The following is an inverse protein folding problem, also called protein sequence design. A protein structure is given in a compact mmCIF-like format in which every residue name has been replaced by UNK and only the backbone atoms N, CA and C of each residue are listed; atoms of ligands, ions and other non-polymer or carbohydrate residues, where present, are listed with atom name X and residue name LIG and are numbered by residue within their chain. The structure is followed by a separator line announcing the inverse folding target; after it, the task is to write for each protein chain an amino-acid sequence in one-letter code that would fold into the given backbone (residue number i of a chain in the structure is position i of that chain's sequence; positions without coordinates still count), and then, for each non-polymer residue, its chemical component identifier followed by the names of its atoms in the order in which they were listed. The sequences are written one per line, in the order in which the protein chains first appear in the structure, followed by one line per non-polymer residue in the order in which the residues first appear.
data_IF_860544795808
#
_entry.id   IF_860544795808
#
_cell.length_a   1.000
_cell.length_b   1.000
_cell.length_c   1.000
_cell.angle_alpha   90.00
_cell.angle_beta   90.00
_cell.angle_gamma   90.00
#
_symmetry.space_group_name_H-M   'P 1'
#
loop_
_entity.id
_entity.type
_entity.pdbx_description
1 polymer ?
#
# COMPACT_ATOMS: atom_id res chain seq x y z
N UNK A 1 4.99 47.23 -32.06
CA UNK A 1 3.81 46.62 -30.89
C UNK A 1 4.53 45.57 -30.77
N UNK A 2 5.65 45.14 -29.74
CA UNK A 2 5.98 44.09 -29.71
C UNK A 2 5.44 43.23 -28.46
N UNK A 3 4.87 41.84 -28.33
CA UNK A 3 4.73 41.19 -27.41
C UNK A 3 5.11 41.02 -25.84
N UNK A 4 5.66 41.69 -25.34
CA UNK A 4 6.35 41.74 -24.09
C UNK A 4 5.96 42.43 -22.82
N UNK A 5 4.85 42.65 -22.89
CA UNK A 5 4.28 43.31 -21.16
C UNK A 5 3.32 42.69 -20.41
N UNK A 6 2.72 41.58 -21.30
CA UNK A 6 2.01 40.10 -20.06
C UNK A 6 2.48 40.03 -19.33
N UNK A 7 3.77 39.86 -18.76
CA UNK A 7 4.34 39.71 -17.66
C UNK A 7 4.11 40.32 -16.21
N UNK A 8 3.08 41.04 -15.93
CA UNK A 8 2.63 41.61 -14.98
C UNK A 8 2.53 40.77 -13.39
N UNK A 9 3.64 40.94 -12.42
CA UNK A 9 3.93 40.00 -11.61
C UNK A 9 2.93 39.63 -10.75
N UNK A 10 2.86 38.37 -10.56
CA UNK A 10 2.32 38.05 -9.07
C UNK A 10 3.38 37.31 -8.19
N UNK A 11 3.52 38.54 -7.47
CA UNK A 11 4.34 38.60 -6.24
C UNK A 11 4.48 37.54 -5.21
N UNK A 12 3.58 36.88 -5.29
CA UNK A 12 2.98 35.37 -4.40
C UNK A 12 3.80 34.60 -4.93
N UNK A 13 4.06 33.98 -6.50
CA UNK A 13 4.51 32.94 -6.87
C UNK A 13 5.77 32.49 -6.96
N UNK A 14 6.55 33.53 -6.91
CA UNK A 14 8.13 33.23 -6.38
C UNK A 14 8.36 32.94 -4.73
N UNK A 15 7.85 33.23 -4.19
CA UNK A 15 8.02 32.92 -2.44
C UNK A 15 7.49 31.84 -2.20
N UNK A 16 6.04 31.30 -2.44
CA UNK A 16 5.89 29.68 -2.59
C UNK A 16 6.84 28.68 -3.29
N UNK A 17 7.06 29.28 -4.27
CA UNK A 17 8.35 28.47 -4.89
C UNK A 17 9.40 27.96 -3.89
N UNK A 18 9.88 28.73 -4.04
CA UNK A 18 10.92 28.70 -1.99
C UNK A 18 10.74 27.93 -1.15
N UNK A 19 9.78 28.53 -0.50
CA UNK A 19 9.14 27.83 0.16
C UNK A 19 8.72 26.28 0.54
N UNK A 20 8.17 25.68 -1.19
CA UNK A 20 8.00 24.50 -1.46
C UNK A 20 9.48 24.06 -1.50
N UNK A 21 10.23 24.15 -2.08
CA UNK A 21 11.66 23.88 -2.37
C UNK A 21 12.35 23.47 -1.14
N UNK A 22 12.12 23.93 -0.44
CA UNK A 22 13.06 24.14 1.29
C UNK A 22 11.98 22.94 1.74
N UNK A 23 10.55 22.85 1.94
CA UNK A 23 10.05 21.48 2.71
C UNK A 23 10.87 20.23 2.27
N UNK A 24 10.36 20.12 0.62
CA UNK A 24 11.07 19.36 -0.26
C UNK A 24 12.12 18.39 0.36
N UNK A 25 13.45 19.59 -0.02
CA UNK A 25 14.22 19.21 0.70
C UNK A 25 14.40 18.46 2.19
N UNK A 26 13.93 19.13 3.46
CA UNK A 26 13.65 18.72 4.45
C UNK A 26 13.68 17.36 4.60
N UNK A 27 12.07 17.25 4.02
CA UNK A 27 11.49 15.65 3.96
C UNK A 27 12.17 14.53 3.33
N UNK A 28 13.42 14.70 2.36
CA UNK A 28 14.32 13.86 1.84
C UNK A 28 15.34 14.10 2.84
N UNK A 29 15.74 15.16 3.74
CA UNK A 29 16.91 15.09 4.65
C UNK A 29 16.60 14.04 5.90
N UNK A 30 15.05 14.27 6.48
CA UNK A 30 14.54 13.32 6.96
C UNK A 30 14.18 11.77 6.69
N UNK A 31 13.72 11.54 5.79
CA UNK A 31 13.87 10.33 5.21
C UNK A 31 15.42 9.68 5.07
N UNK A 32 16.32 10.58 4.51
CA UNK A 32 18.04 10.16 4.81
C UNK A 32 18.00 9.61 6.11
N UNK A 33 18.04 10.74 6.58
CA UNK A 33 18.22 10.34 8.69
C UNK A 33 17.68 9.23 8.61
N UNK A 34 16.23 8.62 8.86
CA UNK A 34 15.67 7.70 9.11
C UNK A 34 16.05 6.43 8.25
N UNK A 35 16.85 6.04 7.27
CA UNK A 35 17.40 5.20 6.63
C UNK A 35 18.61 5.23 7.79
N UNK A 36 19.31 5.97 7.53
CA UNK A 36 20.81 6.30 8.72
C UNK A 36 20.56 5.37 10.06
N UNK A 37 19.30 5.84 10.55
CA UNK A 37 19.39 5.46 12.11
C UNK A 37 18.73 4.39 11.51
N UNK A 38 17.81 3.78 11.38
CA UNK A 38 17.56 1.96 10.98
C UNK A 38 18.72 1.03 10.69
N UNK A 39 19.89 1.75 10.28
CA UNK A 39 20.83 0.83 9.32
C UNK A 39 21.37 0.37 10.98
N UNK A 40 21.87 1.98 11.61
CA UNK A 40 22.69 2.22 12.90
C UNK A 40 22.22 1.28 14.01
N UNK A 41 20.77 1.32 14.38
CA UNK A 41 19.99 0.75 15.33
C UNK A 41 20.31 -0.83 15.08
N UNK A 42 19.77 -0.77 13.63
CA UNK A 42 20.13 -2.35 13.40
C UNK A 42 21.14 -3.01 13.05
N UNK A 43 22.42 -2.24 13.43
CA UNK A 43 24.01 -2.84 13.61
C UNK A 43 23.91 -2.88 15.13
N UNK A 44 23.43 -2.03 15.67
CA UNK A 44 23.76 -1.94 17.17
C UNK A 44 22.88 -2.91 18.13
N UNK A 45 22.21 -3.76 17.34
CA UNK A 45 21.08 -4.39 18.18
C UNK A 45 22.07 -5.84 17.92
N UNK A 46 22.04 -6.23 16.96
CA UNK A 46 22.83 -7.36 16.41
C UNK A 46 24.45 -7.30 17.13
N UNK A 47 25.25 -5.99 17.49
CA UNK A 47 26.48 -6.25 18.03
C UNK A 47 26.43 -6.57 19.91
N UNK A 48 25.04 -6.44 20.47
CA UNK A 48 24.62 -6.32 21.92
C UNK A 48 24.52 -7.90 22.03
N UNK A 49 24.20 -8.69 20.56
CA UNK A 49 23.36 -9.87 20.67
C UNK A 49 24.08 -10.59 19.99
N UNK A 50 25.93 -10.86 19.99
CA UNK A 50 26.65 -11.75 19.19
C UNK A 50 26.21 -13.32 19.77
N UNK A 51 25.91 -13.89 18.73
CA UNK A 51 25.76 -15.62 18.39
C UNK A 51 24.21 -15.84 18.28
N UNK A 52 23.41 -14.94 18.44
CA UNK A 52 21.85 -15.09 17.99
C UNK A 52 21.83 -14.79 16.21
N UNK A 53 21.03 -15.83 15.55
CA UNK A 53 20.82 -15.96 14.30
C UNK A 53 20.14 -14.43 13.90
N UNK A 54 20.36 -14.35 12.50
CA UNK A 54 19.65 -13.17 12.07
C UNK A 54 18.10 -13.61 12.11
N UNK A 55 17.46 -12.38 12.47
CA UNK A 55 16.05 -12.09 12.32
C UNK A 55 15.47 -12.23 11.13
N UNK A 56 14.48 -13.29 10.32
CA UNK A 56 13.88 -12.89 9.02
C UNK A 56 13.81 -11.58 8.59
N UNK A 57 14.32 -10.90 7.44
CA UNK A 57 14.10 -9.88 7.05
C UNK A 57 15.52 -8.94 7.38
N UNK A 58 16.54 -8.83 8.41
CA UNK A 58 17.79 -8.08 8.76
C UNK A 58 18.26 -7.51 8.07
N UNK A 59 18.74 -8.81 7.33
CA UNK A 59 19.69 -8.47 5.78
C UNK A 59 18.94 -7.39 4.90
N UNK A 60 17.94 -7.68 4.43
CA UNK A 60 16.95 -6.64 4.33
C UNK A 60 16.66 -5.07 4.11
N UNK A 61 16.84 -5.18 5.69
CA UNK A 61 16.64 -3.89 6.37
C UNK A 61 17.94 -3.51 5.93
N UNK A 62 19.02 -3.96 6.36
CA UNK A 62 20.12 -3.20 6.22
C UNK A 62 20.57 -2.89 4.91
N UNK A 63 20.33 -4.06 4.09
CA UNK A 63 20.64 -3.32 2.61
C UNK A 63 19.47 -2.03 2.40
N UNK A 64 18.42 -1.87 2.12
CA UNK A 64 17.62 -1.23 2.17
C UNK A 64 17.66 0.47 2.56
N UNK A 65 18.06 0.39 3.96
CA UNK A 65 18.34 1.36 4.50
C UNK A 65 19.76 1.91 4.07
N UNK A 66 20.68 1.26 3.48
CA UNK A 66 22.12 2.03 2.88
C UNK A 66 21.61 2.30 1.43
N UNK A 67 20.98 1.29 0.51
CA UNK A 67 20.16 2.39 -0.48
C UNK A 67 19.41 3.32 -0.43
N UNK A 68 18.54 3.76 0.41
CA UNK A 68 17.55 4.32 0.69
C UNK A 68 18.19 5.65 0.63
N UNK A 69 19.41 5.72 1.76
CA UNK A 69 20.21 6.94 2.38
C UNK A 69 21.34 6.98 0.98
N UNK A 70 21.91 6.15 0.36
CA UNK A 70 22.39 6.35 -0.79
C UNK A 70 21.55 7.67 -1.86
N UNK A 71 20.19 6.66 -2.07
CA UNK A 71 19.65 7.27 -3.46
C UNK A 71 18.71 8.45 -2.90
N UNK A 72 18.37 9.03 -1.57
CA UNK A 72 18.00 10.47 -1.09
C UNK A 72 18.86 11.18 -1.19
N UNK A 73 20.54 10.44 -0.36
CA UNK A 73 21.71 11.63 -0.80
C UNK A 73 21.96 12.21 -1.91
N UNK A 74 21.55 11.54 -2.59
CA UNK A 74 21.74 11.64 -4.26
C UNK A 74 20.90 12.28 -4.84
N UNK A 75 19.75 12.72 -4.27
CA UNK A 75 18.69 13.26 -4.33
C UNK A 75 18.75 14.58 -3.99
N UNK A 76 19.41 14.67 -2.52
CA UNK A 76 19.22 16.17 -1.78
C UNK A 76 20.72 16.93 -2.48
N UNK A 77 21.76 16.22 -3.03
CA UNK A 77 22.88 17.16 -3.83
C UNK A 77 22.72 17.34 -5.03
N UNK A 78 21.02 16.88 -5.95
CA UNK A 78 20.82 17.12 -6.82
C UNK A 78 20.50 18.30 -6.97
N UNK A 79 21.82 19.21 -7.85
CA UNK A 79 21.87 20.47 -8.91
C UNK A 79 20.94 20.52 -9.89
N UNK A 80 20.36 21.50 -10.20
CA UNK A 80 19.28 22.06 -11.02
C UNK A 80 20.43 21.30 -12.31
N UNK A 81 21.82 21.58 -12.40
CA UNK A 81 22.75 20.80 -13.48
C UNK A 81 22.96 19.70 -13.53
N UNK A 82 21.81 18.68 -13.20
CA UNK A 82 22.44 17.02 -13.20
C UNK A 82 21.60 16.72 -13.99
N UNK A 83 21.56 15.63 -14.73
CA UNK A 83 20.91 15.33 -15.62
C UNK A 83 19.38 14.07 -15.28
N UNK A 84 17.93 14.62 -15.93
CA UNK A 84 16.90 14.01 -15.85
C UNK A 84 17.15 12.73 -15.36
N UNK A 85 18.19 12.03 -15.74
CA UNK A 85 18.05 10.05 -15.79
C UNK A 85 18.36 9.63 -14.41
N UNK A 86 19.89 10.93 -13.84
CA UNK A 86 20.00 10.64 -12.52
C UNK A 86 18.63 10.62 -11.30
N UNK A 87 18.04 11.47 -11.48
CA UNK A 87 16.72 12.09 -10.49
C UNK A 87 16.42 10.74 -10.78
N UNK A 88 15.36 10.62 -11.59
CA UNK A 88 14.75 9.01 -11.88
C UNK A 88 14.98 8.05 -10.98
N UNK A 89 16.85 7.60 -11.48
CA UNK A 89 17.31 6.61 -10.64
C UNK A 89 17.40 6.33 -9.36
N UNK A 90 17.61 7.66 -8.99
CA UNK A 90 17.50 7.52 -7.30
C UNK A 90 16.19 8.10 -6.69
N UNK A 91 15.13 8.46 -7.70
CA UNK A 91 13.46 8.01 -6.99
C UNK A 91 13.05 7.01 -6.88
N UNK A 92 13.89 5.71 -8.00
CA UNK A 92 13.38 4.46 -8.30
C UNK A 92 14.32 3.29 -6.93
N UNK A 93 15.40 3.83 -6.79
CA UNK A 93 16.12 3.38 -5.71
C UNK A 93 15.40 3.98 -3.83
N UNK A 94 15.16 5.25 -4.02
CA UNK A 94 14.31 5.44 -2.54
C UNK A 94 13.09 4.95 -2.58
N UNK A 95 12.15 4.71 -3.83
CA UNK A 95 10.83 3.89 -4.20
C UNK A 95 11.38 2.18 -3.83
N UNK A 96 12.49 1.48 -3.89
CA UNK A 96 12.52 0.16 -3.83
C UNK A 96 13.26 -0.04 -2.53
N UNK A 97 13.67 0.99 -2.18
CA UNK A 97 14.30 0.85 -0.76
C UNK A 97 13.15 1.22 0.67
N UNK A 98 12.52 1.89 -0.01
CA UNK A 98 10.88 2.01 0.92
C UNK A 98 10.40 0.11 0.81
N UNK A 99 10.42 0.10 0.02
CA UNK A 99 9.31 -1.37 -0.34
C UNK A 99 10.27 -2.63 0.42
N UNK A 100 11.57 -2.44 0.62
CA UNK A 100 12.79 -3.26 1.34
C UNK A 100 12.27 -3.39 2.73
N UNK A 101 12.37 -1.80 3.02
CA UNK A 101 12.39 -1.50 4.52
C UNK A 101 10.50 -2.00 5.55
N UNK A 102 9.88 -1.65 4.49
CA UNK A 102 8.31 -1.72 4.76
C UNK A 102 8.62 -3.80 4.83
N UNK A 103 9.41 -4.20 3.95
CA UNK A 103 9.44 -5.72 3.90
C UNK A 103 10.14 -6.12 5.12
N UNK A 104 11.63 -5.41 5.26
CA UNK A 104 11.81 -5.76 6.65
C UNK A 104 10.93 -5.58 7.56
N UNK A 105 10.46 -4.47 7.85
CA UNK A 105 8.76 -4.36 9.01
C UNK A 105 8.45 -4.92 8.93
N UNK A 106 7.68 -5.69 7.99
CA UNK A 106 7.35 -7.38 7.72
C UNK A 106 6.79 -7.72 8.81
N UNK A 107 6.90 -8.46 10.22
CA UNK A 107 6.69 -8.91 11.43
C UNK A 107 6.74 -8.12 12.83
N UNK A 108 6.71 -7.23 12.64
CA UNK A 108 5.78 -6.30 13.59
C UNK A 108 4.83 -6.56 14.34
N UNK A 109 3.79 -6.78 12.62
CA UNK A 109 2.64 -6.64 13.70
C UNK A 109 2.58 -8.49 14.13
N UNK A 110 3.19 -8.71 14.47
CA UNK A 110 3.30 -10.58 14.82
C UNK A 110 3.99 -10.74 15.54
N UNK A 111 5.14 -9.49 16.15
CA UNK A 111 5.75 -9.94 16.93
C UNK A 111 5.31 -8.88 17.92
N UNK A 112 4.32 -7.96 17.83
CA UNK A 112 3.10 -7.05 18.91
C UNK A 112 2.29 -7.69 19.55
N UNK A 113 1.78 -8.93 18.27
CA UNK A 113 0.33 -9.64 18.67
C UNK A 113 1.08 -10.64 19.72
N UNK A 114 2.02 -11.51 18.95
CA UNK A 114 2.80 -12.56 19.96
C UNK A 114 2.95 -12.19 21.24
N UNK A 115 3.68 -10.56 21.59
CA UNK A 115 3.77 -9.79 22.83
C UNK A 115 2.47 -10.14 23.68
N UNK A 116 1.38 -9.39 22.82
CA UNK A 116 0.12 -9.04 23.45
C UNK A 116 -0.66 -10.52 23.63
N UNK A 117 -0.52 -11.49 23.06
CA UNK A 117 -1.00 -12.63 23.57
C UNK A 117 -0.65 -13.35 24.65
N UNK A 118 0.66 -13.09 24.43
CA UNK A 118 1.65 -13.78 25.40
C UNK A 118 1.17 -12.66 26.61
N UNK A 119 0.92 -11.44 26.52
CA UNK A 119 0.09 -10.78 28.00
C UNK A 119 -1.05 -11.24 28.60
N UNK A 120 -1.56 -11.04 27.85
CA UNK A 120 -3.53 -11.37 27.71
C UNK A 120 -3.59 -13.21 27.91
N UNK A 121 -3.09 -14.16 27.80
CA UNK A 121 -3.70 -15.30 27.72
C UNK A 121 -2.25 -16.00 28.87
N UNK A 122 -1.24 -15.56 28.79
CA UNK A 122 0.18 -16.19 29.32
C UNK A 122 0.59 -16.34 28.41
N UNK A 123 2.00 -17.54 28.53
CA UNK A 123 2.55 -18.23 27.53
C UNK A 123 2.49 -19.98 27.59
N UNK A 124 2.11 -20.43 26.81
CA UNK A 124 2.19 -22.07 27.20
C UNK A 124 3.37 -22.46 27.29
N UNK A 125 4.69 -22.19 26.86
CA UNK A 125 5.87 -22.16 26.88
C UNK A 125 6.44 -20.82 27.61
N UNK A 126 6.69 -21.26 28.86
CA UNK A 126 7.45 -20.01 29.63
C UNK A 126 9.16 -19.53 29.13
N UNK A 127 9.43 -20.78 27.93
CA UNK A 127 11.29 -20.59 27.97
C UNK A 127 11.18 -19.91 26.56
N UNK A 128 9.80 -19.78 25.66
CA UNK A 128 9.91 -19.33 24.23
C UNK A 128 10.11 -18.00 24.55
N UNK A 129 11.08 -17.72 23.80
CA UNK A 129 11.67 -16.43 23.50
C UNK A 129 11.25 -15.31 23.36
N UNK A 130 10.67 -14.10 24.49
CA UNK A 130 10.50 -13.07 24.51
C UNK A 130 10.21 -12.13 22.94
N UNK A 131 9.29 -11.02 22.59
CA UNK A 131 9.89 -10.77 21.22
C UNK A 131 11.08 -9.41 21.81
N UNK A 132 11.80 -9.71 21.45
CA UNK A 132 13.47 -9.16 21.34
C UNK A 132 12.98 -7.78 20.96
N UNK A 133 12.99 -6.83 22.04
CA UNK A 133 13.31 -5.29 21.98
C UNK A 133 13.31 -4.54 20.85
N UNK A 134 15.05 -5.23 20.71
CA UNK A 134 15.83 -4.67 19.50
C UNK A 134 15.20 -4.90 18.44
N UNK A 135 14.81 -6.31 17.86
CA UNK A 135 14.37 -6.49 16.54
C UNK A 135 12.58 -5.44 16.46
N UNK A 136 11.97 -5.63 17.70
CA UNK A 136 10.68 -4.81 17.48
C UNK A 136 11.21 -3.45 17.39
N UNK A 137 11.87 -2.47 18.04
CA UNK A 137 12.46 -1.17 17.55
C UNK A 137 13.04 -0.97 15.95
N UNK A 138 13.69 -2.54 15.30
CA UNK A 138 14.89 -1.94 14.08
C UNK A 138 13.09 -2.11 13.46
N UNK A 139 12.61 -2.66 13.33
CA UNK A 139 11.30 -3.20 12.43
C UNK A 139 10.45 -1.85 12.28
N UNK A 140 9.69 -1.32 13.67
CA UNK A 140 9.49 -0.47 13.68
C UNK A 140 10.02 0.92 12.79
N UNK A 141 11.41 0.98 12.85
CA UNK A 141 12.50 2.19 12.70
C UNK A 141 12.30 1.78 10.76
N UNK A 142 12.30 0.62 10.46
CA UNK A 142 12.02 0.38 8.91
C UNK A 142 10.87 0.72 8.26
N UNK A 143 9.92 0.99 8.98
CA UNK A 143 8.30 0.98 8.58
C UNK A 143 8.37 2.82 8.64
N UNK A 144 8.45 3.10 10.03
CA UNK A 144 8.59 4.54 9.86
C UNK A 144 9.69 5.31 8.61
N UNK A 145 10.87 5.14 8.49
CA UNK A 145 11.92 5.23 7.39
C UNK A 145 11.28 4.80 5.60
N UNK A 146 10.37 3.70 5.87
CA UNK A 146 9.52 3.32 4.47
C UNK A 146 8.34 4.77 4.34
N UNK A 147 8.38 5.14 5.55
CA UNK A 147 7.06 5.99 5.28
C UNK A 147 7.49 7.88 4.80
N UNK A 148 8.54 7.92 5.53
CA UNK A 148 9.57 8.84 4.98
C UNK A 148 9.61 8.80 3.74
N UNK A 149 10.35 8.07 3.50
CA UNK A 149 10.99 7.61 1.95
C UNK A 149 9.93 7.82 0.99
N UNK A 150 8.99 7.22 1.18
CA UNK A 150 7.71 7.29 0.44
C UNK A 150 7.06 8.60 -0.12
N UNK A 151 6.91 9.41 1.38
CA UNK A 151 6.54 10.59 1.74
C UNK A 151 7.06 11.98 0.85
N UNK A 152 8.63 11.80 0.87
CA UNK A 152 9.92 12.46 -0.14
C UNK A 152 9.65 11.55 -0.94
N UNK A 153 9.64 10.65 -1.71
CA UNK A 153 9.46 10.59 -3.38
C UNK A 153 8.12 11.06 -3.85
N UNK A 154 6.91 10.82 -3.47
CA UNK A 154 5.70 12.04 -3.64
C UNK A 154 5.84 13.41 -3.46
N UNK A 155 7.01 13.95 -2.57
CA UNK A 155 7.00 15.62 -2.82
C UNK A 155 7.58 15.71 -3.84
N UNK A 156 8.59 14.81 -4.73
CA UNK A 156 9.72 15.22 -5.61
C UNK A 156 8.85 14.70 -6.62
N UNK A 157 7.83 13.92 -6.59
CA UNK A 157 7.08 13.80 -8.27
C UNK A 157 6.15 15.15 -7.87
N UNK A 158 5.76 15.62 -6.88
CA UNK A 158 4.85 16.98 -7.26
C UNK A 158 5.74 18.20 -7.36
N UNK A 159 6.92 18.07 -7.30
CA UNK A 159 7.74 19.20 -7.61
C UNK A 159 8.08 19.34 -9.13
N UNK A 160 7.35 20.39 -9.72
CA UNK A 160 7.39 20.60 -11.13
C UNK A 160 5.79 20.76 -11.55
N UNK A 161 5.29 20.36 -10.69
CA UNK A 161 3.39 20.39 -11.61
C UNK A 161 2.71 21.55 -10.24
N UNK A 162 2.12 22.26 -11.42
CA UNK A 162 1.71 23.64 -10.89
C UNK A 162 0.77 23.30 -10.07
N UNK A 163 0.26 23.72 -8.83
CA UNK A 163 -0.80 23.39 -8.36
C UNK A 163 -1.90 23.98 -8.62
N UNK A 164 -3.09 23.58 -8.45
CA UNK A 164 -4.71 23.87 -8.56
C UNK A 164 -4.84 25.04 -7.58
N UNK A 165 -5.05 26.68 -8.16
CA UNK A 165 -5.04 27.39 -7.56
C UNK A 165 -5.78 27.69 -6.56
N UNK A 166 -6.90 26.85 -6.51
CA UNK A 166 -8.12 26.79 -5.65
C UNK A 166 -7.62 26.45 -4.46
N UNK A 167 -7.16 25.40 -4.59
CA UNK A 167 -6.75 24.38 -3.20
C UNK A 167 -5.41 23.74 -2.78
N UNK A 168 -4.69 24.83 -3.76
CA UNK A 168 -2.82 24.80 -3.53
C UNK A 168 -2.29 23.32 -3.58
N UNK A 169 -3.22 22.30 -4.32
CA UNK A 169 -3.29 20.36 -4.28
C UNK A 169 -2.28 20.82 -5.68
N UNK A 170 -1.56 19.81 -5.70
CA UNK A 170 -0.67 19.21 -7.27
C UNK A 170 -1.61 18.99 -7.92
N UNK A 171 -1.89 19.28 -9.30
CA UNK A 171 -2.77 18.25 -10.35
C UNK A 171 -2.33 16.97 -9.98
N UNK A 172 -3.31 15.96 -9.69
CA UNK A 172 -2.84 14.53 -9.82
C UNK A 172 -2.23 14.49 -11.69
N UNK A 173 -1.04 13.61 -11.38
CA UNK A 173 -0.09 13.17 -12.76
C UNK A 173 -1.38 12.01 -13.51
N UNK A 174 -1.92 12.71 -14.75
CA UNK A 174 -3.33 11.91 -15.36
C UNK A 174 -2.28 11.03 -16.13
N UNK A 175 -0.67 10.77 -16.12
CA UNK A 175 -0.27 9.54 -16.27
C UNK A 175 -0.17 8.08 -15.72
N UNK A 176 -0.74 8.07 -14.62
CA UNK A 176 -0.33 6.87 -13.32
C UNK A 176 -1.98 6.35 -12.91
N UNK A 177 -2.46 5.67 -14.59
CA UNK A 177 -3.95 5.46 -14.40
C UNK A 177 -4.03 4.26 -13.94
N UNK A 178 -4.71 3.23 -12.68
CA UNK A 178 -4.78 2.23 -12.34
C UNK A 178 -5.87 1.74 -13.58
N UNK A 179 -5.80 0.20 -14.11
CA UNK A 179 -6.53 -0.27 -14.97
C UNK A 179 -7.96 -0.25 -14.22
N UNK A 180 -8.83 0.15 -15.10
CA UNK A 180 -10.27 0.20 -14.76
C UNK A 180 -10.97 -1.10 -13.81
N UNK A 181 -10.07 -2.00 -14.45
CA UNK A 181 -10.70 -3.54 -13.59
C UNK A 181 -9.93 -3.95 -12.51
N UNK A 182 -9.11 -3.02 -11.95
CA UNK A 182 -8.19 -3.47 -11.02
C UNK A 182 -8.98 -3.98 -9.14
N UNK A 183 -10.13 -3.03 -9.28
CA UNK A 183 -10.87 -3.45 -8.14
C UNK A 183 -11.73 -4.46 -8.35
N UNK A 184 -12.11 -5.12 -9.75
CA UNK A 184 -12.63 -6.47 -9.88
C UNK A 184 -11.50 -7.53 -9.70
N UNK A 185 -10.71 -7.66 -10.43
CA UNK A 185 -9.20 -8.11 -9.80
C UNK A 185 -8.91 -8.44 -8.55
N UNK A 186 -9.12 -7.53 -7.92
CA UNK A 186 -8.93 -7.44 -6.24
C UNK A 186 -10.10 -8.31 -5.62
N UNK A 187 -11.12 -8.54 -5.73
CA UNK A 187 -12.64 -9.11 -5.62
C UNK A 187 -11.90 -10.28 -6.21
N UNK A 188 -11.66 -11.08 -7.44
CA UNK A 188 -11.33 -12.41 -8.05
C UNK A 188 -10.06 -12.97 -7.12
N UNK A 189 -9.16 -11.94 -6.73
CA UNK A 189 -8.33 -12.40 -6.35
C UNK A 189 -8.36 -12.94 -4.72
N UNK A 190 -9.00 -12.37 -4.27
CA UNK A 190 -9.50 -12.56 -2.50
C UNK A 190 -10.13 -13.18 -2.12
N UNK A 191 -11.23 -14.22 -3.11
CA UNK A 191 -12.16 -15.19 -3.36
C UNK A 191 -11.29 -16.84 -3.17
N UNK A 192 -10.18 -17.24 -3.74
CA UNK A 192 -9.49 -18.54 -3.37
C UNK A 192 -9.67 -18.75 -2.15
N UNK A 193 -9.28 -17.95 -1.23
CA UNK A 193 -8.57 -18.50 0.19
C UNK A 193 -9.66 -19.17 1.30
N UNK A 194 -11.20 -17.43 0.93
CA UNK A 194 -12.98 -17.89 1.73
C UNK A 194 -13.11 -19.53 0.80
N UNK A 195 -13.14 -19.63 -0.47
CA UNK A 195 -13.98 -20.69 -0.88
C UNK A 195 -13.19 -22.03 -0.68
N UNK A 196 -12.01 -22.29 -0.79
CA UNK A 196 -11.43 -23.37 -0.37
C UNK A 196 -11.57 -23.51 1.38
N UNK A 197 -11.88 -22.27 1.81
CA UNK A 197 -12.31 -22.52 3.46
C UNK A 197 -13.70 -23.25 3.61
N UNK A 198 -14.80 -22.50 2.70
CA UNK A 198 -16.08 -22.73 3.47
C UNK A 198 -15.96 -24.13 2.47
N UNK A 199 -15.02 -24.70 1.00
CA UNK A 199 -15.64 -26.14 0.82
C UNK A 199 -14.73 -27.66 2.30
N UNK A 200 -14.09 -27.12 3.00
CA UNK A 200 -13.62 -27.29 3.90
C UNK A 200 -14.87 -27.55 5.08
N UNK A 201 -15.17 -26.60 5.49
CA UNK A 201 -16.33 -26.47 6.41
C UNK A 201 -17.46 -27.52 5.94
N UNK A 202 -18.08 -27.45 4.49
CA UNK A 202 -19.00 -28.50 3.62
C UNK A 202 -18.63 -29.54 3.81
N UNK A 203 -17.51 -30.04 4.48
CA UNK A 203 -16.84 -31.58 4.88
C UNK A 203 -15.46 -32.06 3.20
N UNK A 204 -15.81 -30.88 2.79
CA UNK A 204 -14.42 -30.94 1.12
C UNK A 204 -13.08 -31.57 1.54
N UNK A 205 -12.24 -32.40 1.11
CA UNK A 205 -11.03 -32.61 1.94
C UNK A 205 -9.88 -31.97 0.93
N UNK A 206 -10.18 -31.58 -0.18
CA UNK A 206 -9.71 -31.02 -1.11
C UNK A 206 -7.87 -29.99 -0.24
N UNK A 207 -7.09 -30.56 -1.08
CA UNK A 207 -5.59 -30.17 -0.62
C UNK A 207 -5.18 -30.40 0.26
N UNK A 208 -5.99 -31.29 1.30
CA UNK A 208 -5.78 -31.77 2.27
C UNK A 208 -4.72 -33.07 2.64
N UNK A 209 -3.71 -33.56 3.00
CA UNK A 209 -3.50 -34.52 3.55
C UNK A 209 -3.44 -35.23 4.99
N UNK A 210 -4.31 -34.44 6.08
CA UNK A 210 -4.10 -35.16 7.14
C UNK A 210 -5.75 -34.48 7.64
N UNK A 211 -6.73 -34.94 6.98
CA UNK A 211 -8.09 -34.18 6.99
C UNK A 211 -8.89 -34.26 8.76
N UNK A 212 -8.50 -34.93 9.49
CA UNK A 212 -8.79 -35.24 10.77
C UNK A 212 -8.43 -34.04 11.87
N UNK A 213 -6.55 -33.81 11.03
CA UNK A 213 -6.26 -32.35 12.05
C UNK A 213 -6.99 -31.10 11.67
N UNK A 214 -7.22 -30.84 10.32
CA UNK A 214 -7.52 -29.71 9.63
C UNK A 214 -9.31 -29.53 9.85
N UNK A 215 -10.24 -30.68 10.00
CA UNK A 215 -11.63 -30.56 10.48
C UNK A 215 -11.72 -30.28 11.70
N UNK A 216 -11.05 -30.75 12.70
CA UNK A 216 -11.06 -30.66 14.13
C UNK A 216 -10.87 -29.12 14.73
N UNK A 217 -9.95 -28.82 13.81
CA UNK A 217 -9.75 -26.71 14.40
C UNK A 217 -11.14 -26.35 14.64
N UNK A 218 -11.04 -25.71 15.84
CA UNK A 218 -12.51 -25.05 16.57
C UNK A 218 -12.15 -23.56 15.96
N UNK A 219 -13.11 -23.54 15.21
CA UNK A 219 -13.28 -22.21 13.98
C UNK A 219 -12.21 -21.49 13.26
N UNK A 220 -12.36 -22.90 12.57
CA UNK A 220 -11.17 -22.83 11.37
C UNK A 220 -12.04 -21.98 9.83
N UNK A 221 -12.98 -21.59 10.22
CA UNK A 221 -14.16 -20.85 9.59
C UNK A 221 -13.79 -19.23 9.56
N UNK A 222 -13.39 -18.99 10.90
CA UNK A 222 -13.57 -17.13 11.66
C UNK A 222 -12.63 -16.45 10.37
N UNK A 223 -11.54 -16.91 9.79
CA UNK A 223 -10.92 -16.20 8.49
C UNK A 223 -11.30 -15.88 7.47
N UNK A 224 -12.08 -16.83 6.99
CA UNK A 224 -13.30 -16.39 5.97
C UNK A 224 -14.08 -14.60 6.17
N UNK A 225 -14.35 -14.59 7.23
CA UNK A 225 -15.29 -13.06 7.65
C UNK A 225 -14.09 -11.86 7.22
N UNK A 226 -13.15 -11.91 7.27
CA UNK A 226 -12.02 -10.72 6.87
C UNK A 226 -12.05 -10.73 5.86
N UNK A 227 -11.67 -12.24 5.32
CA UNK A 227 -11.58 -12.30 3.72
C UNK A 227 -12.46 -11.97 2.76
N UNK A 228 -14.11 -12.19 2.84
CA UNK A 228 -15.03 -11.70 2.17
C UNK A 228 -15.73 -10.12 2.66
N UNK A 229 -15.20 -9.55 3.80
CA UNK A 229 -15.08 -8.27 4.04
C UNK A 229 -14.03 -7.88 3.17
N UNK A 230 -12.87 -7.97 2.85
CA UNK A 230 -12.25 -7.43 2.04
C UNK A 230 -12.92 -7.48 0.50
N UNK A 231 -13.31 -8.95 0.12
CA UNK A 231 -13.65 -8.99 -1.08
C UNK A 231 -15.21 -7.56 -1.57
N UNK A 232 -16.08 -7.40 -1.09
CA UNK A 232 -16.83 -6.53 -0.41
C UNK A 232 -16.10 -5.14 -0.36
N UNK A 233 -15.23 -4.54 0.22
CA UNK A 233 -14.39 -3.62 0.31
C UNK A 233 -13.89 -3.08 -1.32
N UNK A 234 -12.92 -4.09 -1.79
CA UNK A 234 -12.94 -4.23 -3.57
C UNK A 234 -13.46 -3.64 -4.16
N UNK A 235 -15.08 -4.35 -4.34
CA UNK A 235 -15.70 -4.12 -5.07
C UNK A 235 -16.31 -2.88 -4.52
N UNK A 236 -16.40 -2.15 -3.61
CA UNK A 236 -17.16 -0.79 -3.10
C UNK A 236 -15.64 0.53 -3.75
N UNK A 237 -14.55 -0.03 -3.64
CA UNK A 237 -13.87 0.78 -4.54
C UNK A 237 -14.11 1.36 -6.02
N UNK A 238 -14.67 0.48 -6.85
CA UNK A 238 -15.08 0.65 -7.71
C UNK A 238 -16.73 0.59 -8.46
N UNK A 239 -17.73 0.02 -7.43
CA UNK A 239 -18.73 0.28 -7.94
C UNK A 239 -19.38 1.85 -7.45
N UNK A 240 -20.68 2.06 -8.07
CA UNK A 240 -21.11 3.58 -7.28
C UNK A 240 -22.04 3.38 -5.61
N UNK A 241 -22.20 2.40 -5.10
CA UNK A 241 -22.13 2.37 -3.56
C UNK A 241 -21.33 2.23 -3.22
N UNK A 242 -20.01 2.57 -3.48
CA UNK A 242 -18.89 2.93 -2.45
C UNK A 242 -18.51 4.12 -2.70
N UNK A 243 -19.56 4.90 -3.41
CA UNK A 243 -19.15 6.87 -3.60
C UNK A 243 -20.74 7.47 -2.59
N UNK A 244 -22.12 6.21 -3.32
CA UNK A 244 -23.25 6.90 -2.71
C UNK A 244 -23.89 5.66 -2.13
N UNK A 245 -24.48 6.30 -0.78
CA UNK A 245 -25.36 5.25 -0.58
C UNK A 245 -26.09 4.67 -1.24
N UNK A 246 -26.49 3.31 -1.54
CA UNK A 246 -28.06 3.20 -2.30
C UNK A 246 -29.40 3.50 -1.46
N UNK A 247 -30.21 4.08 -2.28
CA UNK A 247 -31.49 4.61 -1.76
C UNK A 247 -32.44 3.67 -0.98
N UNK A 248 -32.07 2.18 -1.14
CA UNK A 248 -32.57 1.57 -0.08
C UNK A 248 -32.07 1.14 1.38
N UNK A 249 -30.94 1.86 1.78
CA UNK A 249 -30.15 1.91 2.98
C UNK A 249 -30.95 3.15 4.00
N UNK A 250 -32.06 2.23 5.02
CA UNK A 250 -32.17 3.37 6.29
C UNK A 250 -31.07 4.88 6.49
N UNK A 251 -31.81 5.49 6.55
CA UNK A 251 -31.22 6.90 7.55
C UNK A 251 -30.21 7.75 6.55
N UNK A 252 -29.35 6.86 5.68
CA UNK A 252 -28.06 7.69 4.90
C UNK A 252 -28.55 6.80 3.45
N UNK A 253 -29.76 6.28 3.35
CA UNK A 253 -30.01 6.07 1.27
C UNK A 253 -29.56 7.61 0.61
N UNK A 254 -28.90 7.62 -0.78
CA UNK A 254 -28.81 8.83 -1.51
C UNK A 254 -27.55 9.58 -0.81
N UNK A 255 -27.23 9.57 0.33
CA UNK A 255 -26.01 10.39 0.80
C UNK A 255 -24.69 9.86 0.46
N UNK A 256 -23.40 11.06 0.28
CA UNK A 256 -22.29 10.30 -0.66
C UNK A 256 -21.60 9.91 0.74
N UNK A 257 -20.64 8.78 0.62
CA UNK A 257 -20.36 8.01 1.19
C UNK A 257 -19.04 8.79 2.14
N UNK A 258 -18.92 9.04 3.33
CA UNK A 258 -17.36 9.02 3.87
C UNK A 258 -16.35 9.15 2.84
N UNK A 259 -15.29 9.94 2.19
CA UNK A 259 -14.51 9.15 1.97
C UNK A 259 -13.10 8.21 2.59
N UNK A 260 -13.38 8.51 3.83
CA UNK A 260 -12.24 7.88 5.07
C UNK A 260 -13.15 6.52 5.08
N UNK A 261 -14.23 6.22 4.98
CA UNK A 261 -14.90 5.14 5.39
C UNK A 261 -14.44 3.91 4.53
N UNK A 262 -14.09 4.17 2.80
CA UNK A 262 -13.69 3.25 2.24
C UNK A 262 -12.20 3.36 1.79
N UNK A 263 -11.47 4.21 1.62
CA UNK A 263 -10.60 4.35 1.59
C UNK A 263 -9.25 4.18 2.54
N UNK A 264 -9.84 4.03 4.33
CA UNK A 264 -8.69 4.11 4.77
C UNK A 264 -8.74 2.45 5.46
N UNK A 265 -9.77 1.76 5.27
CA UNK A 265 -9.73 0.31 5.03
C UNK A 265 -9.44 -0.09 4.21
N UNK A 266 -9.74 0.10 2.89
CA UNK A 266 -8.45 -0.04 1.74
C UNK A 266 -7.03 0.11 1.89
N UNK A 267 -6.94 0.83 2.71
CA UNK A 267 -5.24 1.81 3.14
C UNK A 267 -4.55 0.65 3.98
N UNK A 268 -5.26 0.14 4.85
CA UNK A 268 -5.29 -0.69 5.74
C UNK A 268 -4.84 -2.35 4.94
N UNK A 269 -5.67 -2.46 4.41
CA UNK A 269 -5.85 -3.92 3.79
C UNK A 269 -4.68 -3.71 2.73
N UNK A 270 -4.75 -3.12 2.23
CA UNK A 270 -3.05 -3.13 0.80
C UNK A 270 -2.07 -2.94 1.83
N UNK A 271 -1.72 -2.09 2.63
CA UNK A 271 -0.67 -2.38 3.43
C UNK A 271 -0.62 -3.61 4.37
N UNK A 272 -1.81 -4.31 4.76
CA UNK A 272 -1.15 -5.83 5.70
C UNK A 272 -1.02 -6.40 4.54
N UNK A 273 -1.62 -6.55 3.38
CA UNK A 273 -1.08 -7.46 2.26
C UNK A 273 -0.25 -7.13 1.71
N UNK A 274 0.51 -6.02 1.46
CA UNK A 274 1.77 -5.61 1.05
C UNK A 274 2.44 -6.25 2.24
N UNK A 275 2.30 -6.13 3.39
CA UNK A 275 3.34 -6.57 4.38
C UNK A 275 3.30 -8.05 4.39
N UNK A 276 2.32 -9.34 5.05
CA UNK A 276 2.54 -10.59 4.79
C UNK A 276 2.78 -11.32 3.30
N UNK A 277 2.16 -10.90 2.43
CA UNK A 277 2.13 -11.56 1.01
C UNK A 277 3.13 -12.30 0.49
N UNK A 278 4.23 -11.21 0.51
CA UNK A 278 5.37 -11.65 -0.37
C UNK A 278 6.42 -12.25 0.23
N UNK A 279 6.29 -11.92 1.55
CA UNK A 279 7.19 -12.73 2.96
C UNK A 279 5.96 -14.53 2.73
N UNK A 280 5.17 -14.65 2.93
CA UNK A 280 4.01 -15.67 2.87
C UNK A 280 4.29 -16.70 1.06
N UNK A 281 4.64 -16.10 0.38
CA UNK A 281 4.52 -16.60 -0.80
C UNK A 281 5.85 -17.04 -1.22
N UNK A 282 7.09 -16.36 -1.02
CA UNK A 282 8.36 -16.78 -0.97
C UNK A 282 8.60 -18.39 -0.19
N UNK A 283 7.96 -17.83 1.12
CA UNK A 283 7.87 -19.35 1.60
C UNK A 283 7.18 -20.42 1.06
N UNK A 284 6.62 -20.15 0.23
CA UNK A 284 5.36 -21.23 -0.19
C UNK A 284 5.99 -21.78 -1.40
N UNK A 285 6.02 -20.70 -2.34
CA UNK A 285 7.48 -21.21 -2.91
C UNK A 285 8.62 -21.94 -2.68
N UNK A 286 9.42 -21.87 -1.50
CA UNK A 286 10.46 -22.55 -0.87
C UNK A 286 9.98 -24.11 -0.73
N UNK A 287 8.82 -24.14 0.05
CA UNK A 287 8.69 -25.21 0.70
C UNK A 287 7.86 -26.29 -0.94
N UNK A 288 7.73 -25.66 -1.78
CA UNK A 288 6.96 -26.23 -3.04
C UNK A 288 8.24 -26.70 -3.90
N UNK A 289 9.13 -25.51 -4.22
CA UNK A 289 10.31 -25.87 -5.14
C UNK A 289 11.34 -26.23 -4.56
N UNK A 290 11.85 -26.33 -2.90
CA UNK A 290 12.85 -26.70 -2.51
C UNK A 290 13.22 -27.99 -2.37
N UNK A 291 14.11 -28.15 -1.78
CA UNK A 291 15.10 -29.98 -1.39
C UNK A 291 14.10 -30.46 0.11
N UNK A 292 13.67 -30.01 0.87
CA UNK A 292 12.99 -29.73 2.23
C UNK A 292 11.39 -29.74 1.46
N UNK A 293 10.42 -30.67 1.24
CA UNK A 293 9.15 -30.46 0.57
C UNK A 293 8.83 -31.13 2.11
N UNK A 294 9.48 -31.47 3.54
CA UNK A 294 8.38 -31.88 4.26
C UNK A 294 7.92 -31.35 4.99
N UNK A 295 8.16 -29.90 5.54
CA UNK A 295 7.50 -28.93 5.70
C UNK A 295 5.56 -28.71 5.43
N UNK A 296 5.45 -28.73 4.29
CA UNK A 296 3.72 -28.63 3.83
C UNK A 296 2.92 -29.89 4.42
N UNK A 297 3.44 -31.87 4.44
CA UNK A 297 3.01 -32.37 5.04
C UNK A 297 3.22 -32.23 6.62
N UNK A 298 3.68 -31.49 7.26
CA UNK A 298 3.59 -30.78 8.83
C UNK A 298 2.36 -30.54 8.67
N UNK A 299 1.72 -29.67 8.08
CA UNK A 299 0.98 -28.88 8.60
C UNK A 299 -0.54 -29.58 8.14
N UNK A 300 -0.68 -31.03 7.80
CA UNK A 300 -2.02 -31.61 6.93
C UNK A 300 -2.32 -30.84 5.77
N UNK A 301 -1.47 -30.05 5.18
CA UNK A 301 -2.01 -29.63 3.38
C UNK A 301 -1.00 -29.71 2.46
N UNK A 302 -1.49 -30.32 1.48
CA UNK A 302 -0.81 -29.91 -0.01
C UNK A 302 0.11 -29.11 -0.17
N UNK A 303 1.09 -28.65 -0.65
CA UNK A 303 2.16 -27.76 -1.12
C UNK A 303 1.31 -26.50 -1.55
N UNK A 304 0.08 -26.82 -2.80
CA UNK A 304 -0.21 -26.28 -3.70
C UNK A 304 -1.04 -25.33 -2.99
N UNK A 305 -1.82 -25.57 -2.38
CA UNK A 305 -2.73 -24.80 -1.22
C UNK A 305 -2.08 -23.43 -0.49
N UNK A 306 -0.99 -23.72 -0.07
CA UNK A 306 -0.28 -22.91 0.86
C UNK A 306 0.22 -21.18 -0.68
N UNK A 307 0.87 -22.12 -1.52
CA UNK A 307 1.36 -21.34 -3.22
C UNK A 307 0.30 -20.67 -3.15
N UNK A 308 -0.69 -21.59 -3.96
CA UNK A 308 -2.58 -20.66 -4.39
C UNK A 308 -2.41 -19.55 -3.15
N UNK A 309 -2.91 -19.88 -2.09
CA UNK A 309 -3.05 -18.74 -1.32
C UNK A 309 -2.40 -17.63 -1.29
N UNK A 310 -1.20 -17.75 -1.05
CA UNK A 310 -0.19 -16.71 -0.75
C UNK A 310 0.06 -15.83 -2.16
N UNK A 311 0.13 -16.43 -3.00
CA UNK A 311 0.36 -15.97 -4.31
C UNK A 311 -1.08 -14.79 -4.85
N UNK A 312 -2.44 -15.72 -4.70
CA UNK A 312 -3.73 -14.65 -4.26
C UNK A 312 -3.35 -13.68 -3.74
N UNK A 313 -3.30 -13.74 -2.53
CA UNK A 313 -2.79 -12.39 -1.60
C UNK A 313 -2.31 -11.17 -1.76
N UNK A 314 -1.07 -11.59 -2.36
CA UNK A 314 0.70 -11.01 -2.90
C UNK A 314 -0.29 -10.00 -4.09
N UNK A 315 -1.41 -10.87 -4.90
CA UNK A 315 -1.41 -9.90 -6.03
C UNK A 315 -3.37 -8.99 -5.31
N UNK A 316 -3.66 -9.50 -4.67
CA UNK A 316 -4.71 -9.04 -3.94
C UNK A 316 -4.42 -7.63 -3.53
N UNK A 317 -3.14 -7.47 -2.87
CA UNK A 317 -2.71 -6.39 -2.32
C UNK A 317 -2.42 -5.51 -3.27
N UNK A 318 -1.93 -5.45 -4.44
CA UNK A 318 -1.29 -4.86 -5.57
C UNK A 318 -2.48 -4.72 -5.85
N UNK A 319 -3.31 -5.34 -6.32
CA UNK A 319 -4.67 -5.02 -7.07
C UNK A 319 -5.24 -3.96 -6.27
N UNK A 320 -5.54 -4.63 -4.70
CA UNK A 320 -6.49 -3.68 -4.11
C UNK A 320 -5.77 -2.20 -3.84
N UNK A 321 -4.12 -1.91 -3.88
CA UNK A 321 -3.36 -0.73 -4.08
C UNK A 321 -3.88 -0.17 -4.93
N UNK A 322 -4.22 -0.28 -5.95
CA UNK A 322 -4.21 0.15 -7.34
C UNK A 322 -5.50 0.63 -7.73
N UNK A 323 -6.32 0.03 -6.88
CA UNK A 323 -7.92 0.25 -6.50
C UNK A 323 -8.17 1.12 -5.98
N UNK A 324 -7.14 1.23 -4.54
CA UNK A 324 -7.53 2.41 -3.99
C UNK A 324 -7.33 3.76 -4.17
N UNK A 325 -5.43 3.85 -4.87
CA UNK A 325 -4.99 5.01 -6.00
C UNK A 325 -5.80 5.20 -6.47
N UNK A 326 -6.67 4.73 -7.49
CA UNK A 326 -7.78 5.10 -8.34
C UNK A 326 -9.26 5.79 -7.50
N UNK A 327 -9.74 4.92 -6.84
CA UNK A 327 -10.71 5.89 -5.75
C UNK A 327 -10.06 7.14 -5.21
N UNK A 328 -8.86 7.04 -4.33
CA UNK A 328 -8.51 8.34 -4.11
C UNK A 328 -8.25 9.38 -5.43
N UNK A 329 -7.78 8.76 -6.59
CA UNK A 329 -7.38 10.13 -7.39
C UNK A 329 -8.86 10.92 -8.08
N UNK A 330 -9.87 9.48 -8.00
CA UNK A 330 -11.13 10.04 -8.14
C UNK A 330 -12.35 10.60 -7.69
N UNK A 331 -11.98 10.57 -6.31
CA UNK A 331 -12.42 11.22 -4.67
C UNK A 331 -11.41 12.08 -4.09
N UNK A 332 -10.25 12.78 -4.41
CA UNK A 332 -9.55 13.94 -4.13
C UNK A 332 -9.40 14.56 -4.61
N UNK A 333 -10.66 15.59 -4.83
CA UNK A 333 -10.99 16.52 -5.71
C UNK A 333 -11.85 18.06 -4.85
N UNK A 334 -10.87 18.80 -5.10
CA UNK A 334 -11.50 20.44 -4.82
C UNK A 334 -12.51 19.72 -5.98
N UNK A 335 -13.75 20.95 -6.28
CA UNK A 335 -14.89 20.71 -6.70
C UNK A 335 -14.09 21.46 -8.24
N UNK A 336 -13.02 22.28 -8.05
CA UNK A 336 -12.92 23.27 -9.42
C UNK A 336 -11.76 22.62 -10.25
N UNK A 337 -11.20 21.75 -9.24
CA UNK A 337 -10.05 20.75 -10.29
C UNK A 337 -10.44 20.08 -10.30
N UNK A 338 -12.12 19.14 -10.31
CA UNK A 338 -13.23 18.09 -11.21
C UNK A 338 -13.44 19.32 -12.35
N UNK A 339 -13.81 20.03 -12.06
CA UNK A 339 -14.34 21.07 -13.33
C UNK A 339 -13.07 21.28 -14.80
N UNK A 340 -12.16 21.82 -14.18
CA UNK A 340 -10.65 22.23 -14.98
C UNK A 340 -10.19 20.69 -15.91
N UNK A 341 -10.15 19.75 -15.30
CA UNK A 341 -10.17 18.31 -16.46
C UNK A 341 -11.47 18.73 -16.65
N UNK A 342 -11.31 18.72 -18.19
CA UNK A 342 -12.61 18.90 -18.66
C UNK A 342 -13.71 18.10 -18.54
N UNK A 343 -15.16 17.99 -18.73
CA UNK A 343 -15.56 17.05 -18.36
C UNK A 343 -15.78 16.13 -19.08
N UNK A 344 -15.61 14.88 -18.26
CA UNK A 344 -16.20 13.72 -18.73
C UNK A 344 -17.49 13.62 -19.41
N UNK A 345 -17.54 13.78 -20.64
CA UNK A 345 -18.82 13.85 -21.49
C UNK A 345 -19.37 12.47 -20.88
N UNK A 346 -20.29 12.74 -20.50
CA UNK A 346 -21.43 11.77 -19.86
C UNK A 346 -22.41 11.61 -21.24
N UNK A 347 -22.35 10.65 -21.92
CA UNK A 347 -23.06 10.25 -23.24
C UNK A 347 -24.29 11.14 -23.25
N UNK A 348 -24.58 12.35 -24.27
CA UNK A 348 -25.73 13.15 -24.46
C UNK A 348 -26.93 12.31 -24.41
N UNK A 349 -27.53 12.76 -23.68
CA UNK A 349 -29.51 13.21 -23.81
C UNK A 349 -29.86 13.58 -24.38
N UNK A 350 -29.39 13.14 -25.94
CA UNK A 350 -29.81 14.57 -27.04
C UNK A 350 -31.44 13.92 -26.89
N UNK A 351 -31.76 15.00 -26.67
CA UNK A 351 -33.26 15.58 -26.75
C UNK A 351 -33.50 16.89 -26.70
N UNK A 352 -33.06 17.79 -27.43
CA UNK A 352 -34.38 18.24 -28.88
C UNK A 352 -35.15 19.22 -28.11
N UNK A 353 -35.31 20.40 -28.72
CA UNK A 353 -36.04 21.36 -28.80
C UNK A 353 -35.68 22.10 -29.65
N UNK A 354 -36.42 21.76 -31.17
CA UNK A 354 -36.37 22.57 -32.02
C UNK A 354 -36.71 24.27 -31.88
N UNK A 355 -35.86 24.63 -32.26
CA UNK A 355 -36.66 26.19 -32.38
C UNK A 355 -36.18 26.79 -34.20
N UNK A 356 -37.62 26.41 -34.84
CA UNK A 356 -37.90 27.23 -36.29
C UNK A 356 -38.49 28.47 -36.19
N UNK A 357 -37.80 29.82 -37.19
CA UNK A 357 -38.36 31.00 -36.42
C UNK A 357 -39.00 31.17 -37.45
N UNK A 358 -40.69 31.67 -37.14
CA UNK A 358 -41.37 32.64 -38.51
C UNK A 358 -41.18 33.99 -38.25
N UNK A 359 -40.20 34.21 -39.35
CA UNK A 359 -40.41 35.50 -40.04
C UNK A 359 -41.67 35.21 -41.12
N UNK A 360 -42.83 35.95 -40.97
CA UNK A 360 -43.82 36.60 -41.71
C UNK A 360 -44.72 37.69 -41.35
#
# INVERSE_FOLDING_TARGET
MTTSEWAGGFPGLRSTRHRRGGRSRARTALAMAGCAATFAVSTLVRRRSPGTDPYPGERLVRGASVVGGLALGAALAAHPAIPQRVGRVARFGALGAAAGLSQGGSHVLFDLLGALFRRAIGSADPDAPGADAGRVAVRSLALGSAALALSAAGRQAADGVPPCVRCGRPAPDGRLRAPSWSGYAAVALSLPYPVVKLAWECGSDVGMTQPEVIHNIPGGWVPVLPALAGSVLSLALVQPWGRVFPRWVPVVGGSRVPRLLVLGPACFGTALLAQVGPAAFMSAVRQYFGPQQACADDFGLRPWVPLTFYASWMLWGAALGAAAWEYHRTTAGCPACALGHGPWRSPAVAGGVRTEGTQG
#
